data_IF_016359045668
#
_entry.id   IF_016359045668
#
_cell.length_a   1.000
_cell.length_b   1.000
_cell.length_c   1.000
_cell.angle_alpha   90.00
_cell.angle_beta   90.00
_cell.angle_gamma   90.00
#
_symmetry.space_group_name_H-M   'P 1'
#
loop_
_entity.id
_entity.type
_entity.pdbx_description
1 polymer ?
#
# COMPACT_ATOMS: atom_id res chain seq x y z
N UNK A 1 -30.42 -53.04 -11.80
CA UNK A 1 -29.39 -51.81 -11.90
C UNK A 1 -30.56 -50.60 -12.48
N UNK A 2 -31.31 -50.37 -12.99
CA UNK A 2 -32.02 -49.29 -13.18
C UNK A 2 -32.82 -48.29 -12.53
N UNK A 3 -32.36 -48.48 -11.25
CA UNK A 3 -33.18 -47.39 -10.01
C UNK A 3 -32.13 -46.10 -9.63
N UNK A 4 -31.34 -45.99 -9.93
CA UNK A 4 -29.81 -45.85 -9.53
C UNK A 4 -30.23 -43.92 -10.80
N UNK A 5 -30.73 -44.08 -12.15
CA UNK A 5 -30.58 -43.48 -12.78
C UNK A 5 -31.80 -41.85 -13.31
N UNK A 6 -33.01 -42.80 -11.92
CA UNK A 6 -34.57 -41.75 -12.45
C UNK A 6 -34.50 -40.22 -11.14
N UNK A 7 -33.39 -40.41 -10.54
CA UNK A 7 -33.04 -39.50 -9.27
C UNK A 7 -32.80 -37.78 -9.71
N UNK A 8 -33.77 -37.10 -9.85
CA UNK A 8 -32.78 -35.81 -9.89
C UNK A 8 -31.63 -35.20 -8.50
N UNK A 9 -32.19 -35.65 -7.89
CA UNK A 9 -31.17 -35.99 -6.83
C UNK A 9 -29.34 -36.74 -7.08
N UNK A 10 -29.81 -38.03 -8.05
CA UNK A 10 -28.93 -38.30 -8.43
C UNK A 10 -27.54 -37.55 -9.63
N UNK A 11 -28.80 -37.32 -10.52
CA UNK A 11 -28.28 -36.39 -11.35
C UNK A 11 -27.29 -35.19 -11.02
N UNK A 12 -27.98 -34.17 -10.04
CA UNK A 12 -27.07 -33.22 -9.25
C UNK A 12 -25.89 -33.52 -8.34
N UNK A 13 -25.72 -34.60 -7.98
CA UNK A 13 -24.72 -35.06 -7.71
C UNK A 13 -23.49 -35.46 -8.33
N UNK A 14 -23.96 -36.14 -9.40
CA UNK A 14 -23.36 -36.53 -10.42
C UNK A 14 -21.99 -35.53 -11.18
N UNK A 15 -23.49 -34.49 -11.39
CA UNK A 15 -22.56 -33.45 -12.05
C UNK A 15 -21.98 -32.45 -10.95
N UNK A 16 -22.23 -32.13 -9.87
CA UNK A 16 -21.23 -31.56 -9.05
C UNK A 16 -19.85 -32.57 -8.42
N UNK A 17 -20.23 -33.63 -8.78
CA UNK A 17 -19.01 -34.85 -8.75
C UNK A 17 -17.98 -34.72 -10.31
N UNK A 18 -19.03 -34.30 -11.32
CA UNK A 18 -17.91 -34.21 -11.87
C UNK A 18 -17.20 -32.34 -12.65
N UNK A 19 -17.61 -31.57 -12.06
CA UNK A 19 -17.59 -30.51 -11.62
C UNK A 19 -16.35 -29.98 -10.39
N UNK A 20 -16.51 -30.91 -9.52
CA UNK A 20 -15.58 -30.91 -8.57
C UNK A 20 -14.03 -31.55 -9.38
N UNK A 21 -14.36 -32.84 -9.63
CA UNK A 21 -13.42 -33.66 -10.97
C UNK A 21 -12.59 -32.64 -12.01
N UNK A 22 -13.07 -31.41 -12.19
CA UNK A 22 -12.88 -31.04 -13.44
C UNK A 22 -11.66 -29.74 -12.65
N UNK A 23 -12.01 -29.55 -11.73
CA UNK A 23 -11.52 -27.92 -10.97
C UNK A 23 -10.12 -29.09 -10.02
N UNK A 24 -10.16 -29.94 -9.60
CA UNK A 24 -8.94 -30.59 -9.50
C UNK A 24 -8.10 -31.20 -10.26
N UNK A 25 -8.71 -31.34 -11.73
CA UNK A 25 -7.94 -31.18 -13.20
C UNK A 25 -7.18 -30.49 -13.57
N UNK A 26 -7.61 -29.10 -13.06
CA UNK A 26 -7.65 -27.96 -13.71
C UNK A 26 -6.62 -28.01 -12.87
N UNK A 27 -6.34 -27.61 -11.24
CA UNK A 27 -5.17 -27.64 -10.11
C UNK A 27 -4.48 -28.22 -10.29
N UNK A 28 -4.38 -29.02 -11.12
CA UNK A 28 -3.17 -30.31 -11.28
C UNK A 28 -2.32 -29.54 -12.63
N UNK A 29 -3.13 -29.38 -13.31
CA UNK A 29 -2.48 -28.39 -14.85
C UNK A 29 -2.36 -27.38 -14.47
N UNK A 30 -2.44 -26.41 -12.79
CA UNK A 30 -1.81 -25.36 -12.66
C UNK A 30 -0.49 -24.88 -13.71
N UNK A 31 0.05 -25.56 -13.30
CA UNK A 31 1.42 -24.53 -14.53
C UNK A 31 1.06 -24.03 -16.04
N UNK A 32 -0.11 -24.69 -16.39
CA UNK A 32 -0.41 -23.93 -18.24
C UNK A 32 -1.36 -22.43 -17.19
N UNK A 33 -1.76 -22.62 -16.44
CA UNK A 33 -2.97 -21.56 -15.81
C UNK A 33 -1.87 -20.38 -14.98
N UNK A 34 -0.84 -20.97 -14.82
CA UNK A 34 -0.21 -19.78 -13.43
C UNK A 34 0.60 -18.68 -14.39
N UNK A 35 0.84 -18.71 -16.05
CA UNK A 35 1.02 -17.27 -16.26
C UNK A 35 -0.16 -16.89 -16.81
N UNK A 36 -1.52 -17.22 -16.95
CA UNK A 36 -2.66 -16.33 -17.57
C UNK A 36 -2.65 -15.49 -16.26
N UNK A 37 -2.96 -16.19 -15.10
CA UNK A 37 -2.64 -15.47 -14.16
C UNK A 37 -2.52 -14.55 -13.52
N UNK A 38 -0.39 -14.52 -13.29
CA UNK A 38 0.16 -13.98 -13.46
C UNK A 38 0.22 -12.63 -14.17
N UNK A 39 0.28 -13.09 -15.76
CA UNK A 39 -0.54 -11.69 -16.64
C UNK A 39 -1.49 -11.29 -16.59
N UNK A 40 -2.98 -11.45 -16.03
CA UNK A 40 -4.07 -11.43 -15.77
C UNK A 40 -3.50 -9.96 -14.32
N UNK A 41 -2.84 -11.09 -13.26
CA UNK A 41 -2.50 -9.65 -12.26
C UNK A 41 -1.92 -8.54 -12.28
N UNK A 42 -0.67 -8.62 -13.06
CA UNK A 42 0.75 -7.64 -13.90
C UNK A 42 0.11 -6.56 -14.99
N UNK A 43 -0.88 -7.03 -15.57
CA UNK A 43 -1.26 -6.06 -16.26
C UNK A 43 -2.71 -5.39 -15.95
N UNK A 44 -3.56 -6.24 -14.84
CA UNK A 44 -4.86 -5.81 -14.43
C UNK A 44 -4.79 -4.83 -13.73
N UNK A 45 -3.87 -4.98 -12.89
CA UNK A 45 -3.40 -4.36 -11.54
C UNK A 45 -3.26 -2.83 -12.37
N UNK A 46 -2.23 -2.15 -13.03
CA UNK A 46 -2.32 -0.99 -13.56
C UNK A 46 -3.23 -0.48 -14.59
N UNK A 47 -3.80 -1.70 -15.40
CA UNK A 47 -5.39 -0.83 -15.91
C UNK A 47 -6.10 -0.40 -15.36
N UNK A 48 -6.56 -1.26 -14.23
CA UNK A 48 -7.51 -0.64 -13.23
C UNK A 48 -7.11 0.58 -12.57
N UNK A 49 -6.06 0.63 -12.12
CA UNK A 49 -5.69 1.78 -11.51
C UNK A 49 -5.78 2.44 -13.03
N UNK A 50 -5.62 2.77 -14.24
CA UNK A 50 -5.33 3.71 -14.75
C UNK A 50 -6.91 4.01 -15.12
N UNK A 51 -7.93 2.99 -14.98
CA UNK A 51 -9.24 3.38 -15.44
C UNK A 51 -9.56 4.20 -14.42
N UNK A 52 -9.69 4.09 -12.97
CA UNK A 52 -9.81 4.37 -11.95
C UNK A 52 -8.84 6.00 -11.71
N UNK A 53 -7.79 6.29 -12.06
CA UNK A 53 -7.10 7.61 -12.45
C UNK A 53 -7.69 8.32 -13.53
N UNK A 54 -8.45 7.33 -14.71
CA UNK A 54 -8.76 8.36 -15.88
C UNK A 54 -10.44 9.06 -15.44
N UNK A 55 -10.82 8.29 -14.85
CA UNK A 55 -12.46 7.88 -14.17
C UNK A 55 -12.40 9.87 -13.23
N UNK A 56 -11.42 9.13 -12.32
CA UNK A 56 -10.84 10.72 -11.26
C UNK A 56 -10.41 12.24 -12.28
N UNK A 57 -9.57 12.07 -13.00
CA UNK A 57 -9.23 13.02 -13.76
C UNK A 57 -9.73 13.47 -14.69
N UNK A 58 -10.87 12.94 -15.77
CA UNK A 58 -11.64 13.84 -16.50
C UNK A 58 -12.49 14.73 -15.83
N UNK A 59 -12.83 14.91 -14.75
CA UNK A 59 -13.86 15.88 -14.04
C UNK A 59 -12.64 17.07 -14.13
N UNK A 60 -11.30 16.58 -13.45
CA UNK A 60 -10.33 17.94 -13.37
C UNK A 60 -9.73 18.26 -15.08
N UNK A 61 -9.71 17.42 -15.84
CA UNK A 61 -9.46 17.47 -17.28
C UNK A 61 -10.30 18.54 -17.99
N UNK A 62 -11.48 18.32 -17.25
CA UNK A 62 -12.68 19.20 -18.51
C UNK A 62 -12.74 20.52 -17.62
N UNK A 63 -12.32 20.28 -16.42
CA UNK A 63 -12.59 22.08 -15.73
C UNK A 63 -11.33 22.33 -16.13
N UNK A 64 -10.33 22.02 -16.37
CA UNK A 64 -9.00 22.62 -16.96
C UNK A 64 -9.09 22.80 -18.73
N UNK A 65 -9.80 22.20 -19.72
CA UNK A 65 -10.91 22.65 -20.90
C UNK A 65 -11.31 23.68 -21.38
N UNK A 66 -12.24 23.75 -19.88
CA UNK A 66 -13.56 25.04 -19.62
C UNK A 66 -12.76 26.35 -19.27
N UNK A 67 -11.63 26.02 -18.49
CA UNK A 67 -10.47 27.43 -17.93
C UNK A 67 -9.64 27.45 -19.15
N UNK A 68 -10.34 28.68 -20.37
CA UNK A 68 -9.60 28.62 -21.58
C UNK A 68 -8.31 29.62 -21.29
N UNK A 69 -6.97 29.65 -20.77
CA UNK A 69 -5.83 30.12 -20.08
C UNK A 69 -5.45 30.68 -21.47
N UNK A 70 -6.22 31.98 -21.68
CA UNK A 70 -5.89 32.50 -22.81
C UNK A 70 -5.36 31.81 -24.16
N UNK A 71 -4.94 31.98 -25.33
CA UNK A 71 -4.41 31.59 -26.38
C UNK A 71 -4.00 29.78 -26.91
N UNK A 72 -3.85 29.07 -26.02
CA UNK A 72 -3.71 27.99 -26.42
C UNK A 72 -5.01 27.58 -26.53
N UNK A 73 -5.16 26.71 -27.95
CA UNK A 73 -6.20 25.64 -28.31
C UNK A 73 -5.56 24.54 -28.02
N UNK A 74 -5.73 23.84 -26.64
CA UNK A 74 -4.90 22.49 -26.27
C UNK A 74 -5.88 21.61 -27.19
N UNK A 75 -5.08 20.83 -28.65
CA UNK A 75 -5.51 19.09 -28.99
C UNK A 75 -5.82 18.42 -27.53
N UNK A 76 -7.36 17.87 -27.55
CA UNK A 76 -7.47 16.91 -26.58
C UNK A 76 -6.22 16.18 -25.68
N UNK A 77 -5.34 15.08 -26.80
CA UNK A 77 -4.04 14.91 -26.35
C UNK A 77 -3.28 15.48 -25.62
N UNK A 78 -3.44 16.63 -25.82
CA UNK A 78 -2.00 17.82 -25.26
C UNK A 78 -2.69 18.15 -24.48
N UNK A 79 -4.10 18.13 -23.68
CA UNK A 79 -4.85 18.87 -22.57
C UNK A 79 -4.53 17.70 -21.89
N UNK A 80 -5.12 16.11 -22.02
CA UNK A 80 -4.47 14.64 -21.32
C UNK A 80 -2.72 15.04 -20.39
N UNK A 81 -1.88 15.08 -21.61
CA UNK A 81 -0.44 15.36 -20.95
C UNK A 81 -0.20 15.91 -19.82
N UNK A 82 -1.04 17.50 -20.09
CA UNK A 82 -1.07 18.20 -19.53
C UNK A 82 -1.14 17.93 -17.79
N UNK A 83 -2.37 17.67 -17.70
CA UNK A 83 -3.33 17.46 -16.68
C UNK A 83 -1.98 16.12 -15.87
N UNK A 84 -1.34 15.18 -16.79
CA UNK A 84 -0.89 14.29 -16.31
C UNK A 84 0.65 14.02 -15.68
N UNK A 85 1.39 15.31 -15.95
CA UNK A 85 2.25 15.97 -16.01
C UNK A 85 2.22 16.96 -14.85
N UNK A 86 0.91 17.59 -14.22
CA UNK A 86 0.70 18.59 -13.55
C UNK A 86 -0.06 17.97 -12.82
N UNK A 87 -0.40 16.78 -12.66
CA UNK A 87 -0.89 15.94 -11.49
C UNK A 87 0.74 15.08 -11.07
N UNK A 88 1.67 14.33 -11.95
CA UNK A 88 2.84 14.02 -11.23
C UNK A 88 3.76 15.41 -10.52
N UNK A 89 3.62 17.01 -11.24
CA UNK A 89 4.63 17.51 -10.38
C UNK A 89 3.48 18.19 -8.31
N UNK A 90 2.68 18.16 -8.30
CA UNK A 90 1.45 18.13 -7.71
C UNK A 90 1.67 16.80 -6.60
N UNK A 91 1.82 15.78 -7.04
CA UNK A 91 2.55 14.81 -6.33
C UNK A 91 3.62 14.55 -5.87
N UNK A 92 4.65 14.85 -6.75
CA UNK A 92 5.87 14.72 -6.06
C UNK A 92 6.27 15.96 -5.51
N UNK A 93 5.42 17.03 -5.40
CA UNK A 93 5.89 18.51 -4.57
C UNK A 93 5.19 18.15 -3.59
N UNK A 94 4.01 17.85 -3.10
CA UNK A 94 2.65 17.19 -2.49
C UNK A 94 4.19 16.00 -1.25
N UNK A 95 4.66 15.08 -2.01
CA UNK A 95 5.22 13.70 -1.32
C UNK A 95 6.89 14.74 -0.44
N UNK A 96 7.18 15.45 -1.38
CA UNK A 96 8.80 16.57 -0.84
C UNK A 96 8.52 17.31 0.21
N UNK A 97 7.08 17.96 0.42
CA UNK A 97 6.84 18.58 1.43
C UNK A 97 6.34 17.62 2.72
N UNK A 98 5.65 16.67 2.50
CA UNK A 98 4.62 16.09 3.52
C UNK A 98 5.99 15.01 3.99
N UNK A 99 6.65 14.14 3.50
CA UNK A 99 7.65 13.22 4.21
C UNK A 99 8.58 13.68 4.74
N UNK A 100 9.48 14.28 4.33
CA UNK A 100 10.00 14.98 5.33
C UNK A 100 9.77 15.22 6.82
N UNK A 101 8.60 16.17 6.74
CA UNK A 101 7.82 16.32 7.72
C UNK A 101 7.05 15.42 8.57
N UNK A 102 6.85 14.41 8.06
CA UNK A 102 6.28 13.26 8.68
C UNK A 102 7.60 12.38 9.19
N UNK A 103 8.51 12.14 8.29
CA UNK A 103 9.91 11.79 9.37
C UNK A 103 10.58 12.95 10.40
N UNK A 104 10.54 14.00 10.51
CA UNK A 104 10.97 15.06 11.20
C UNK A 104 10.25 14.75 12.82
N UNK A 105 8.60 14.15 12.44
CA UNK A 105 7.70 14.32 13.65
C UNK A 105 7.67 12.54 14.44
N UNK A 106 7.85 11.63 13.04
CA UNK A 106 8.22 10.86 13.65
C UNK A 106 9.62 10.43 14.43
N UNK A 107 10.55 10.32 14.13
CA UNK A 107 11.44 10.79 14.54
C UNK A 107 11.19 11.74 15.31
N UNK A 108 10.96 12.63 15.89
CA UNK A 108 10.72 13.52 17.08
C UNK A 108 10.25 12.55 17.97
N UNK A 109 9.08 12.02 17.88
CA UNK A 109 7.72 11.22 18.85
C UNK A 109 9.07 10.11 19.39
N UNK A 110 10.04 9.44 18.42
CA UNK A 110 10.37 8.49 19.07
C UNK A 110 11.41 8.85 20.06
N UNK A 111 12.09 10.14 19.47
CA UNK A 111 12.52 10.34 20.51
C UNK A 111 12.23 11.19 21.79
N UNK A 112 10.76 11.16 21.99
CA UNK A 112 10.39 11.57 23.20
C UNK A 112 9.63 10.51 23.99
N UNK A 113 9.71 9.48 23.11
CA UNK A 113 8.80 8.28 24.06
C UNK A 113 10.04 7.29 25.33
N UNK A 114 11.05 7.77 25.52
CA UNK A 114 12.16 7.70 26.78
C UNK A 114 11.30 8.48 27.81
N UNK A 115 11.53 9.61 27.39
CA UNK A 115 11.30 10.56 28.50
C UNK A 115 9.67 10.15 28.95
N UNK A 116 8.42 9.80 28.16
CA UNK A 116 7.18 9.71 28.33
C UNK A 116 7.15 8.19 29.21
N UNK A 117 8.13 7.60 29.15
CA UNK A 117 8.51 6.15 29.82
C UNK A 117 8.62 5.99 30.86
N UNK A 118 9.61 7.02 31.41
CA UNK A 118 10.08 7.33 32.08
C UNK A 118 9.05 7.96 33.19
N UNK A 119 8.37 8.95 32.90
CA UNK A 119 7.31 9.72 33.32
C UNK A 119 6.23 9.39 34.24
N UNK A 120 5.70 7.71 32.95
CA UNK A 120 4.49 6.56 33.01
C UNK A 120 5.06 5.71 34.05
N UNK A 121 6.55 5.49 34.25
CA UNK A 121 7.19 4.31 35.13
C UNK A 121 7.01 4.84 36.92
N UNK A 122 7.39 6.23 36.97
CA UNK A 122 7.41 7.17 37.89
C UNK A 122 5.76 7.05 38.47
N UNK A 123 5.12 7.42 38.07
CA UNK A 123 3.11 6.90 38.00
C UNK A 123 3.16 5.43 38.28
N UNK A 124 3.68 4.47 37.80
CA UNK A 124 2.94 3.35 38.08
C UNK A 124 3.86 2.59 38.83
N UNK A 125 5.03 3.00 39.68
CA UNK A 125 5.67 2.54 41.00
C UNK A 125 4.83 3.11 41.82
N UNK A 126 4.19 3.90 41.81
CA UNK A 126 3.13 4.80 43.10
C UNK A 126 2.00 4.04 42.94
N UNK A 127 1.59 3.29 41.85
CA UNK A 127 0.31 2.69 41.73
C UNK A 127 0.66 1.28 42.42
N UNK A 128 1.93 0.86 42.17
CA UNK A 128 2.55 -0.36 42.87
C UNK A 128 2.48 -0.85 43.56
N UNK A 129 2.66 0.32 44.48
CA UNK A 129 2.67 0.09 45.90
C UNK A 129 1.12 -0.44 46.44
N UNK A 130 0.33 -0.75 45.56
CA UNK A 130 -0.99 -1.55 46.29
C UNK A 130 -0.49 -3.37 46.16
N UNK A 131 -1.22 -3.91 46.80
CA UNK A 131 -0.69 -5.21 47.03
C UNK A 131 -0.90 -6.59 45.93
N UNK A 132 -2.26 -6.13 45.49
CA UNK A 132 -2.46 -6.84 43.82
C UNK A 132 -1.50 -6.51 42.44
N UNK A 133 -0.77 -5.11 43.17
CA UNK A 133 0.41 -4.59 41.76
C UNK A 133 1.89 -4.75 42.06
N UNK A 134 2.22 -5.38 43.25
CA UNK A 134 3.52 -5.95 43.51
C UNK A 134 4.42 -7.34 42.56
N UNK A 135 3.72 -7.98 42.14
CA UNK A 135 4.11 -8.75 41.23
C UNK A 135 4.38 -8.86 39.84
N UNK A 136 3.75 -7.45 39.21
CA UNK A 136 4.11 -6.98 37.94
C UNK A 136 5.28 -5.77 37.39
N UNK A 137 6.24 -6.58 36.93
CA UNK A 137 7.20 -6.09 36.59
C UNK A 137 6.68 -4.48 35.50
N UNK A 138 5.82 -3.60 35.80
CA UNK A 138 5.55 -2.43 34.61
C UNK A 138 6.65 -1.71 33.50
N UNK A 139 7.73 -1.90 34.84
CA UNK A 139 9.08 -1.42 33.76
C UNK A 139 9.89 -2.21 32.94
N UNK A 140 9.77 -3.60 32.62
CA UNK A 140 9.88 -4.57 31.82
C UNK A 140 9.14 -4.36 30.65
N UNK A 141 7.52 -4.68 31.02
CA UNK A 141 6.78 -4.26 29.47
C UNK A 141 6.53 -2.81 28.45
N UNK A 142 6.61 -1.43 29.62
CA UNK A 142 7.37 -0.39 29.21
C UNK A 142 8.86 -0.09 28.76
N UNK A 143 9.73 -0.99 28.64
CA UNK A 143 11.11 -1.08 28.31
C UNK A 143 10.41 -1.82 26.65
N UNK A 144 10.02 -3.25 27.04
CA UNK A 144 9.86 -3.62 25.70
C UNK A 144 9.33 -2.80 24.51
N UNK A 145 8.03 -2.44 25.48
CA UNK A 145 6.99 -1.54 24.63
C UNK A 145 7.66 -0.29 23.72
N UNK A 146 8.75 0.31 24.49
CA UNK A 146 9.19 1.20 23.95
C UNK A 146 9.90 1.00 22.92
N UNK A 147 10.88 -0.07 22.87
CA UNK A 147 11.94 -0.57 22.09
C UNK A 147 11.48 -1.11 21.18
N UNK A 148 10.05 -2.01 21.15
CA UNK A 148 9.11 -2.03 19.76
C UNK A 148 8.78 -1.59 19.24
N UNK A 149 8.01 0.25 19.63
CA UNK A 149 7.62 0.96 18.96
C UNK A 149 8.93 1.90 18.57
N UNK A 150 10.07 2.12 18.95
CA UNK A 150 11.08 2.38 18.41
C UNK A 150 11.83 1.83 17.05
N UNK A 151 11.86 0.38 17.40
CA UNK A 151 12.25 -0.25 16.44
C UNK A 151 11.34 0.19 14.80
N UNK A 152 10.05 0.12 15.35
CA UNK A 152 8.92 0.06 14.08
C UNK A 152 8.95 1.45 13.34
N UNK A 153 9.17 2.37 14.05
CA UNK A 153 9.30 3.71 13.97
C UNK A 153 10.27 4.28 13.12
N UNK A 154 11.98 3.17 13.69
CA UNK A 154 12.91 3.46 13.21
C UNK A 154 13.00 3.01 11.67
N UNK A 155 12.47 1.65 11.76
CA UNK A 155 12.29 1.01 10.15
C UNK A 155 11.38 1.99 9.43
N UNK A 156 9.78 2.26 9.81
CA UNK A 156 9.18 3.34 8.88
C UNK A 156 10.13 4.63 8.27
N UNK A 157 11.35 5.46 9.19
CA UNK A 157 11.75 6.28 8.94
C UNK A 157 13.24 6.24 7.91
N UNK A 158 13.27 4.87 8.07
CA UNK A 158 14.39 4.54 7.57
C UNK A 158 13.99 4.00 5.98
N UNK A 159 12.83 3.31 5.86
CA UNK A 159 12.27 2.99 4.70
C UNK A 159 11.73 3.58 3.79
N UNK A 160 11.01 5.04 4.40
CA UNK A 160 10.72 6.12 3.73
C UNK A 160 12.06 6.71 3.36
N UNK A 161 13.10 7.20 3.94
CA UNK A 161 14.40 8.06 3.30
C UNK A 161 14.95 6.83 2.72
N UNK A 162 15.41 5.42 2.50
CA UNK A 162 15.79 4.95 1.48
C UNK A 162 14.81 4.92 0.32
N UNK A 163 13.58 4.88 0.53
CA UNK A 163 12.35 4.58 -0.40
C UNK A 163 12.46 5.70 -1.40
N UNK A 164 12.78 7.07 -0.67
CA UNK A 164 13.25 8.18 -1.52
C UNK A 164 14.62 8.35 -2.31
N UNK A 165 15.39 7.99 -1.46
CA UNK A 165 16.54 8.18 -2.17
C UNK A 165 17.38 7.56 -2.94
N UNK A 166 16.53 6.30 -3.19
CA UNK A 166 16.40 5.14 -4.33
C UNK A 166 15.71 6.00 -5.17
N UNK A 167 14.61 6.59 -5.28
CA UNK A 167 14.13 7.26 -6.65
C UNK A 167 14.41 8.04 -7.29
N UNK A 168 15.86 9.11 -6.31
CA UNK A 168 16.23 10.42 -6.68
C UNK A 168 17.46 9.64 -7.32
N UNK A 169 17.97 8.67 -6.74
CA UNK A 169 19.13 8.10 -6.96
C UNK A 169 19.07 7.45 -8.27
N UNK A 170 18.08 6.67 -9.35
CA UNK A 170 17.46 5.94 -9.87
C UNK A 170 17.55 7.20 -11.11
N UNK A 171 16.52 7.92 -11.02
CA UNK A 171 16.17 9.18 -11.80
C UNK A 171 17.56 9.77 -12.07
N UNK A 172 18.40 10.12 -11.16
CA UNK A 172 19.89 10.96 -11.53
C UNK A 172 20.60 9.87 -11.93
N UNK A 173 20.61 8.85 -12.12
CA UNK A 173 21.33 7.50 -12.44
C UNK A 173 20.88 7.64 -14.12
N UNK A 174 19.49 7.53 -14.37
CA UNK A 174 18.79 8.01 -15.56
C UNK A 174 19.72 8.79 -16.63
N UNK A 175 19.25 10.20 -15.81
CA UNK A 175 19.85 11.09 -16.39
C UNK A 175 21.07 11.12 -16.74
N UNK A 176 22.29 10.99 -15.50
CA UNK A 176 23.88 10.62 -15.78
C UNK A 176 24.18 10.23 -17.37
N UNK A 177 23.42 8.86 -16.99
CA UNK A 177 23.61 7.77 -17.91
C UNK A 177 23.22 8.05 -19.49
N UNK A 178 21.88 9.11 -19.70
CA UNK A 178 21.21 9.45 -20.96
C UNK A 178 22.03 10.49 -21.45
N UNK A 179 22.61 11.28 -20.53
CA UNK A 179 23.94 12.40 -20.59
C UNK A 179 25.32 11.97 -21.36
N UNK A 180 25.88 11.28 -20.63
CA UNK A 180 27.11 10.58 -20.93
C UNK A 180 27.16 9.26 -22.13
#
# INVERSE_FOLDING_TARGET
MKWLSSSRLVFWSLELLIVATLIWVCTQISFLFSPIGVFLSTVFTPLLLSGILFYLLNPIVRLLERVRWGRFHFNRTAAVALVFVLLIAVIGYGAAWVVPRLVSQVTTLIGNIPDFARSSEGVLRKAANHPWLQDIDFSKYLDQMQTAFGKYAENFVTGLTTGIGSIIGTVTTVTVTAIT
#
